data_IF_479272442150
#
_entry.id   IF_479272442150
#
_cell.length_a   1.000
_cell.length_b   1.000
_cell.length_c   1.000
_cell.angle_alpha   90.00
_cell.angle_beta   90.00
_cell.angle_gamma   90.00
#
_symmetry.space_group_name_H-M   'P 1'
#
loop_
_entity.id
_entity.type
_entity.pdbx_description
1 polymer ?
#
# COMPACT_ATOMS: atom_id res chain seq x y z
N UNK A 1 -2.17 -1.81 3.73
CA UNK A 1 -1.53 -0.12 4.10
C UNK A 1 -2.72 0.61 3.33
N UNK A 2 -2.22 1.55 3.33
CA UNK A 2 -3.76 2.95 2.41
C UNK A 2 -4.00 1.74 1.37
N UNK A 3 -5.24 1.95 0.90
CA UNK A 3 -5.68 1.49 -0.77
C UNK A 3 -4.99 0.56 -0.69
N UNK A 4 -4.83 -0.60 0.27
CA UNK A 4 -4.64 -2.11 0.22
C UNK A 4 -5.14 -2.52 0.40
N UNK A 5 -6.69 -3.75 0.33
CA UNK A 5 -7.10 -4.80 0.79
C UNK A 5 -6.17 -6.17 0.93
N UNK A 6 -6.39 -7.36 1.80
CA UNK A 6 -5.73 -8.55 2.38
C UNK A 6 -6.94 -9.45 1.62
N UNK A 7 -6.64 -10.57 0.91
CA UNK A 7 -7.40 -11.48 0.44
C UNK A 7 -7.21 -12.55 1.61
N UNK A 8 -7.80 -13.60 2.15
CA UNK A 8 -8.27 -14.62 2.59
C UNK A 8 -6.94 -15.40 2.94
N UNK A 9 -6.54 -15.38 1.44
CA UNK A 9 -4.93 -16.23 1.19
C UNK A 9 -3.77 -15.18 1.61
N UNK A 10 -3.99 -14.26 2.03
CA UNK A 10 -2.89 -13.22 2.28
C UNK A 10 -2.49 -12.60 1.02
N UNK A 11 -3.18 -12.38 0.16
CA UNK A 11 -2.93 -11.82 -1.35
C UNK A 11 -3.03 -10.46 -1.40
N UNK A 12 -2.47 -9.55 -1.28
CA UNK A 12 -2.59 -8.15 -1.37
C UNK A 12 -3.10 -7.68 -2.73
N UNK A 13 -4.22 -6.75 -2.89
CA UNK A 13 -5.34 -6.00 -3.79
C UNK A 13 -4.65 -5.08 -3.54
N UNK A 14 -4.44 -3.86 -4.77
CA UNK A 14 -4.78 -2.18 -4.58
C UNK A 14 -6.22 -2.06 -4.89
N UNK A 15 -6.82 -1.26 -4.50
CA UNK A 15 -7.99 -0.59 -4.43
C UNK A 15 -8.43 0.58 -4.91
N UNK A 16 -7.23 1.49 -5.42
CA UNK A 16 -7.16 2.68 -6.57
C UNK A 16 -5.74 2.57 -7.62
N UNK A 17 -5.78 2.98 -8.30
CA UNK A 17 -4.87 3.42 -9.22
C UNK A 17 -3.49 3.92 -8.94
N UNK A 18 -2.42 3.96 -9.04
CA UNK A 18 -1.59 4.86 -8.25
C UNK A 18 0.03 3.74 -8.25
N UNK A 19 0.91 4.69 -7.35
CA UNK A 19 2.15 4.32 -7.05
C UNK A 19 2.12 3.30 -5.54
N UNK A 20 2.99 2.15 -5.79
CA UNK A 20 3.04 1.34 -4.62
C UNK A 20 4.38 1.96 -3.60
N UNK A 21 4.12 1.79 -2.37
CA UNK A 21 5.21 1.83 -1.50
C UNK A 21 4.84 1.29 -0.35
N UNK A 22 6.36 0.92 -0.25
CA UNK A 22 6.85 -0.32 1.53
C UNK A 22 7.17 0.85 2.09
N UNK A 23 6.33 0.28 3.76
CA UNK A 23 6.59 1.48 4.76
C UNK A 23 6.88 0.53 6.30
N UNK A 24 7.35 1.48 6.46
CA UNK A 24 7.38 0.59 8.20
C UNK A 24 6.09 0.48 8.77
N UNK A 25 5.53 -0.90 9.85
CA UNK A 25 4.36 -0.84 10.36
C UNK A 25 4.86 -0.92 11.96
N UNK A 26 5.46 0.16 12.95
CA UNK A 26 5.75 -0.21 14.01
C UNK A 26 7.02 -0.56 14.16
N UNK A 27 8.00 -1.15 15.03
CA UNK A 27 9.40 -1.96 15.24
C UNK A 27 9.79 -2.96 14.21
N UNK A 28 8.85 -3.74 13.99
CA UNK A 28 9.14 -5.11 12.96
C UNK A 28 8.50 -5.54 11.89
N UNK A 29 7.16 -4.94 11.94
CA UNK A 29 6.18 -4.96 10.47
C UNK A 29 6.41 -4.28 9.27
N UNK A 30 6.28 -4.35 7.65
CA UNK A 30 6.49 -3.66 6.96
C UNK A 30 4.66 -3.71 6.33
N UNK A 31 4.22 -2.51 5.77
CA UNK A 31 3.04 -2.29 5.14
C UNK A 31 2.94 -1.94 3.67
N UNK A 32 2.53 -2.71 2.94
CA UNK A 32 2.39 -1.97 1.63
C UNK A 32 1.56 -0.86 1.23
N UNK A 33 1.10 -0.11 1.09
CA UNK A 33 0.22 1.08 0.75
C UNK A 33 0.44 1.56 -1.09
N UNK A 34 -1.00 2.13 -1.58
CA UNK A 34 -0.52 2.49 -2.91
C UNK A 34 -1.21 3.95 -2.40
N UNK A 35 -0.54 5.09 -3.57
CA UNK A 35 -1.06 6.19 -3.73
C UNK A 35 -0.75 7.09 -5.06
N UNK A 36 -2.45 7.39 -5.51
CA UNK A 36 -2.19 8.38 -6.91
C UNK A 36 -1.01 8.94 -7.37
N UNK A 37 -0.33 8.73 -8.32
CA UNK A 37 0.59 9.06 -8.63
C UNK A 37 0.84 10.57 -8.74
N UNK A 38 -0.16 11.85 -8.87
CA UNK A 38 -0.47 12.65 -8.98
C UNK A 38 0.04 13.17 -7.57
N UNK A 39 -0.24 12.47 -6.33
CA UNK A 39 0.35 12.66 -5.08
C UNK A 39 1.99 12.59 -4.84
N UNK A 40 2.54 11.98 -6.04
CA UNK A 40 4.00 12.12 -5.79
C UNK A 40 4.64 13.25 -6.44
N UNK A 41 3.82 13.97 -7.40
CA UNK A 41 4.14 14.70 -8.23
C UNK A 41 4.15 16.06 -7.43
N UNK A 42 5.55 16.13 -5.90
CA UNK A 42 5.63 17.50 -5.08
C UNK A 42 7.17 18.31 -6.00
#
# INVERSE_FOLDING_TARGET
GNNVMVGKDDTLFAVIDGAVKYERKGKSKKQVSVYPVESMLG
#
